data_IF_704105309109
#
_entry.id   IF_704105309109
#
_cell.length_a   1.000
_cell.length_b   1.000
_cell.length_c   1.000
_cell.angle_alpha   90.00
_cell.angle_beta   90.00
_cell.angle_gamma   90.00
#
_symmetry.space_group_name_H-M   'P 1'
#
loop_
_entity.id
_entity.type
_entity.pdbx_description
1 polymer ?
#
# COMPACT_ATOMS: atom_id res chain seq x y z
N UNK A 1 14.60 -9.05 13.69
CA UNK A 1 14.46 -9.15 11.94
C UNK A 1 15.39 -8.53 11.16
N UNK A 2 15.96 -8.99 9.77
CA UNK A 2 16.65 -8.22 8.58
C UNK A 2 15.29 -7.43 7.94
N UNK A 3 15.82 -6.27 7.97
CA UNK A 3 15.32 -5.81 6.80
C UNK A 3 14.47 -6.44 5.60
N UNK A 4 13.54 -6.28 4.88
CA UNK A 4 12.91 -6.62 3.80
C UNK A 4 13.90 -6.21 2.81
N UNK A 5 14.56 -4.91 2.93
CA UNK A 5 15.62 -4.05 2.12
C UNK A 5 16.92 -4.33 2.59
N UNK A 6 17.12 -5.47 3.33
CA UNK A 6 18.80 -5.01 3.69
C UNK A 6 19.02 -5.82 2.57
N UNK A 7 20.57 -5.38 2.25
CA UNK A 7 21.33 -5.57 0.70
C UNK A 7 21.18 -5.85 -0.76
N UNK A 8 19.81 -4.68 -0.53
CA UNK A 8 19.05 -4.78 -1.96
C UNK A 8 19.57 -3.06 -2.26
N UNK A 9 19.84 -2.56 -3.67
CA UNK A 9 20.45 -1.61 -3.95
C UNK A 9 19.05 -0.98 -4.07
N UNK A 10 19.55 0.81 -3.98
CA UNK A 10 18.43 1.68 -3.87
C UNK A 10 17.24 1.86 -5.22
N UNK A 11 17.81 0.92 -6.74
CA UNK A 11 16.31 0.75 -6.91
C UNK A 11 15.78 -0.27 -7.01
N UNK A 12 16.35 -1.22 -6.40
CA UNK A 12 14.99 -2.75 -6.24
C UNK A 12 14.64 -2.28 -5.07
N UNK A 13 15.47 -1.70 -3.92
CA UNK A 13 14.23 -1.31 -2.54
C UNK A 13 13.04 -0.28 -3.02
N UNK A 14 13.35 0.53 -4.04
CA UNK A 14 12.23 1.82 -4.95
C UNK A 14 11.22 0.56 -5.70
N UNK A 15 11.86 -0.40 -6.67
CA UNK A 15 10.55 -1.26 -6.88
C UNK A 15 9.74 -2.10 -6.40
N UNK A 16 10.74 -2.85 -5.35
CA UNK A 16 9.61 -3.25 -4.21
C UNK A 16 8.88 -2.49 -3.39
N UNK A 17 8.87 -0.99 -3.02
CA UNK A 17 8.07 -0.46 -2.61
C UNK A 17 6.99 0.01 -3.40
N UNK A 18 7.31 -0.16 -5.10
CA UNK A 18 6.35 0.32 -5.95
C UNK A 18 5.38 -0.91 -6.20
N UNK A 19 6.11 -1.94 -6.24
CA UNK A 19 5.13 -3.59 -6.09
C UNK A 19 4.54 -3.79 -5.07
N UNK A 20 4.62 -3.15 -3.68
CA UNK A 20 3.41 -3.35 -2.60
C UNK A 20 2.55 -2.61 -2.79
N UNK A 21 3.13 -1.19 -3.00
CA UNK A 21 1.66 0.13 -3.33
C UNK A 21 1.14 -0.73 -3.94
N UNK A 22 1.12 -1.06 -5.69
CA UNK A 22 1.02 -1.64 -6.61
C UNK A 22 -0.49 -2.54 -6.25
N UNK A 23 -0.42 -3.85 -5.10
CA UNK A 23 -0.55 -5.05 -4.20
C UNK A 23 -1.93 -4.49 -3.80
N UNK A 24 -1.24 -3.55 -2.89
CA UNK A 24 -2.58 -2.87 -1.95
C UNK A 24 -3.81 -2.38 -3.05
N UNK A 25 -2.93 -1.22 -3.77
CA UNK A 25 -3.71 -1.18 -4.24
C UNK A 25 -5.20 -1.95 -5.21
N UNK A 26 -4.17 -3.43 -5.96
CA UNK A 26 -5.18 -3.80 -6.50
C UNK A 26 -5.93 -4.59 -5.93
N UNK A 27 -5.48 -5.37 -4.23
CA UNK A 27 -6.32 -5.87 -3.45
C UNK A 27 -7.67 -5.39 -3.31
N UNK A 28 -7.25 -3.89 -2.56
CA UNK A 28 -8.69 -3.04 -2.20
C UNK A 28 -9.52 -2.40 -3.49
N UNK A 29 -9.03 -2.57 -5.00
CA UNK A 29 -10.06 -2.52 -5.89
C UNK A 29 -10.76 -3.68 -6.20
N UNK A 30 -10.23 -5.07 -5.80
CA UNK A 30 -10.49 -6.05 -6.39
C UNK A 30 -12.14 -5.87 -5.28
N UNK A 31 -11.66 -5.61 -3.70
CA UNK A 31 -12.68 -5.79 -2.97
C UNK A 31 -13.79 -4.75 -2.53
N UNK A 32 -13.14 -3.61 -3.82
CA UNK A 32 -14.14 -2.74 -4.31
C UNK A 32 -15.17 -3.32 -5.11
N UNK A 33 -14.68 -4.14 -5.98
CA UNK A 33 -15.14 -4.54 -7.03
C UNK A 33 -16.16 -5.38 -6.84
N UNK A 34 -16.07 -5.91 -5.87
CA UNK A 34 -16.69 -7.53 -5.03
C UNK A 34 -17.90 -6.46 -4.40
N UNK A 35 -17.97 -5.25 -3.78
CA UNK A 35 -18.92 -5.11 -2.85
C UNK A 35 -20.47 -4.52 -3.58
N UNK A 36 -21.31 -4.80 -3.17
CA UNK A 36 -22.77 -4.16 -3.19
C UNK A 36 -22.81 -2.67 -3.41
N UNK A 37 -23.85 -2.25 -3.81
CA UNK A 37 -23.99 -0.84 -3.44
C UNK A 37 -24.17 -0.54 -2.08
N UNK A 38 -24.72 -1.14 -1.32
CA UNK A 38 -25.09 -1.15 0.30
C UNK A 38 -23.96 -0.65 0.70
N UNK A 39 -22.86 -1.60 0.63
CA UNK A 39 -21.52 -2.26 1.08
C UNK A 39 -20.80 -0.79 0.56
N UNK A 40 -20.94 -0.23 -0.35
CA UNK A 40 -20.04 0.91 -0.89
C UNK A 40 -20.43 2.32 -0.05
N UNK A 41 -21.92 1.85 -0.05
CA UNK A 41 -22.61 3.35 0.90
C UNK A 41 -22.41 3.49 2.71
N UNK A 42 -22.30 2.52 3.07
CA UNK A 42 -21.58 2.20 4.35
C UNK A 42 -20.17 2.43 4.29
N UNK A 43 -19.37 2.00 3.47
CA UNK A 43 -17.98 2.47 3.19
C UNK A 43 -17.41 3.61 2.80
N UNK A 44 -17.94 4.72 3.13
CA UNK A 44 -17.99 6.24 2.89
C UNK A 44 -16.56 6.03 2.68
N UNK A 45 -17.00 6.90 1.37
CA UNK A 45 -15.67 7.50 0.49
C UNK A 45 -14.91 8.15 1.27
N UNK A 46 -14.87 8.26 2.71
CA UNK A 46 -13.62 9.45 3.53
C UNK A 46 -12.70 8.24 4.02
N UNK A 47 -13.46 6.91 4.40
CA UNK A 47 -12.39 5.76 4.76
C UNK A 47 -11.43 5.43 3.85
N UNK A 48 -12.17 5.16 2.48
CA UNK A 48 -10.84 4.58 1.20
C UNK A 48 -9.84 5.46 1.20
N UNK A 49 -9.95 6.75 1.09
CA UNK A 49 -8.67 7.30 0.58
C UNK A 49 -8.07 7.70 1.65
N UNK A 50 -8.37 7.50 3.07
CA UNK A 50 -7.39 7.60 4.10
C UNK A 50 -6.93 5.92 4.45
N UNK A 51 -7.54 5.40 4.02
CA UNK A 51 -6.72 3.86 3.64
C UNK A 51 -5.54 3.62 3.28
N UNK A 52 -6.08 3.92 2.13
CA UNK A 52 -5.00 4.24 0.78
C UNK A 52 -3.92 4.97 1.10
N UNK A 53 -4.19 6.31 1.24
CA UNK A 53 -2.96 7.32 1.54
C UNK A 53 -2.24 6.41 2.95
N UNK A 54 -3.11 6.53 3.93
CA UNK A 54 -2.07 5.53 4.77
C UNK A 54 -1.23 4.18 4.65
N UNK A 55 -2.03 3.26 3.37
CA UNK A 55 -1.35 2.56 3.84
C UNK A 55 0.53 3.15 2.46
N UNK A 56 0.16 3.67 1.35
CA UNK A 56 0.89 4.42 0.55
C UNK A 56 2.11 5.02 1.97
N UNK A 57 1.66 6.13 2.68
CA UNK A 57 2.60 7.09 3.70
C UNK A 57 3.04 5.60 4.19
N UNK A 58 2.82 4.70 4.87
CA UNK A 58 3.66 3.68 5.50
C UNK A 58 4.79 3.10 4.85
N UNK A 59 4.34 2.49 3.86
CA UNK A 59 5.06 1.80 3.13
C UNK A 59 6.08 2.56 2.88
N UNK A 60 6.15 4.12 1.85
CA UNK A 60 7.16 5.05 1.88
C UNK A 60 7.48 5.19 3.16
N UNK A 61 7.27 5.50 4.04
CA UNK A 61 8.37 5.62 5.87
C UNK A 61 8.92 4.34 5.76
N UNK A 62 8.70 3.32 5.62
CA UNK A 62 9.00 1.94 5.87
C UNK A 62 10.50 1.72 4.88
N UNK A 63 10.61 1.67 3.88
CA UNK A 63 11.27 2.06 2.51
C UNK A 63 12.51 3.11 3.00
N UNK A 64 11.85 4.45 3.56
CA UNK A 64 13.07 5.45 3.94
C UNK A 64 13.56 5.10 5.12
N UNK A 65 12.83 4.38 6.24
CA UNK A 65 13.70 4.27 7.69
C UNK A 65 14.54 3.21 7.10
N UNK A 66 14.25 2.00 6.87
CA UNK A 66 15.39 0.70 6.08
C UNK A 66 16.67 1.10 5.15
N UNK A 67 16.66 2.52 4.57
CA UNK A 67 17.22 2.79 3.51
C UNK A 67 18.91 2.65 4.03
N UNK A 68 19.80 1.93 3.53
CA UNK A 68 20.65 2.57 3.76
C UNK A 68 21.55 3.74 3.58
#
# INVERSE_FOLDING_TARGET
MSSRYEGMTAKDADDLMVGIIGLLVSEAMEEARAMTQEEWDVRDSAYLPHYFASAIFYTVQNRLRDAP
#
